data_IF_958910001315
#
_entry.id   IF_958910001315
#
_cell.length_a   1.000
_cell.length_b   1.000
_cell.length_c   1.000
_cell.angle_alpha   90.00
_cell.angle_beta   90.00
_cell.angle_gamma   90.00
#
_symmetry.space_group_name_H-M   'P 1'
#
loop_
_entity.id
_entity.type
_entity.pdbx_description
1 polymer ?
#
# COMPACT_ATOMS: atom_id res chain seq x y z
N UNK A 1 -5.84 12.62 -15.09
CA UNK A 1 -6.81 11.63 -14.16
C UNK A 1 -6.39 11.85 -13.21
N UNK A 2 -7.17 12.46 -12.22
CA UNK A 2 -6.64 12.76 -10.88
C UNK A 2 -7.87 12.02 -9.43
N UNK A 3 -7.45 10.48 -9.68
CA UNK A 3 -8.19 9.82 -8.80
C UNK A 3 -7.07 9.09 -7.84
N UNK A 4 -7.75 9.45 -6.70
CA UNK A 4 -7.33 8.48 -5.20
C UNK A 4 -7.02 7.29 -5.92
N UNK A 5 -5.71 6.99 -5.09
CA UNK A 5 -5.18 5.46 -5.00
C UNK A 5 -5.18 4.91 -3.80
N UNK A 6 -5.76 3.65 -4.11
CA UNK A 6 -6.21 2.98 -2.81
C UNK A 6 -6.16 1.48 -2.96
N UNK A 7 -5.84 0.70 -2.19
CA UNK A 7 -6.29 -0.86 -2.49
C UNK A 7 -7.52 -0.78 -2.57
N UNK A 8 -8.44 -1.88 -3.23
CA UNK A 8 -9.94 -2.23 -3.45
C UNK A 8 -10.29 -2.45 -2.06
N UNK A 9 -11.48 -1.73 -1.76
CA UNK A 9 -12.16 -0.93 -0.14
C UNK A 9 -12.49 -2.08 0.56
N UNK A 10 -12.53 -3.94 0.10
CA UNK A 10 -13.49 -4.68 0.79
C UNK A 10 -11.35 -5.41 1.07
N UNK A 11 -10.37 -4.69 0.54
CA UNK A 11 -9.23 -5.42 1.11
C UNK A 11 -8.76 -5.04 2.60
N UNK A 12 -8.75 -5.74 3.05
CA UNK A 12 -7.63 -5.06 4.93
C UNK A 12 -6.34 -5.35 4.19
N UNK A 13 -5.57 -4.34 4.83
CA UNK A 13 -3.44 -4.32 3.77
C UNK A 13 -3.17 -4.03 5.63
N UNK A 14 -2.40 -5.11 5.66
CA UNK A 14 -1.63 -5.63 7.19
C UNK A 14 0.10 -5.67 6.50
N UNK A 15 0.38 -4.67 6.65
CA UNK A 15 1.85 -4.68 6.32
C UNK A 15 2.70 -5.74 8.00
N UNK A 16 3.41 -6.27 7.43
CA UNK A 16 4.69 -7.49 8.67
C UNK A 16 6.03 -6.58 8.12
N UNK A 17 6.56 -6.19 9.18
CA UNK A 17 7.83 -5.29 8.71
C UNK A 17 8.70 -6.44 8.76
N UNK A 18 9.70 -6.78 7.63
CA UNK A 18 10.66 -7.61 7.54
C UNK A 18 10.41 -8.40 6.55
N UNK A 19 8.82 -8.96 7.05
CA UNK A 19 7.91 -10.01 5.57
C UNK A 19 7.47 -10.07 4.35
N UNK A 20 6.10 -9.15 4.85
CA UNK A 20 5.29 -9.09 3.44
C UNK A 20 4.07 -7.91 4.17
N UNK A 21 3.86 -7.41 3.04
CA UNK A 21 2.14 -6.53 2.79
C UNK A 21 1.04 -7.92 3.05
N UNK A 22 0.18 -8.12 4.00
CA UNK A 22 -0.97 -8.88 3.67
C UNK A 22 -2.39 -8.25 3.26
N UNK A 23 -2.45 -8.81 1.97
CA UNK A 23 -3.99 -8.39 1.81
C UNK A 23 -5.30 -9.42 1.91
N UNK A 24 -5.90 -9.23 3.24
CA UNK A 24 -7.02 -9.96 3.73
C UNK A 24 -8.38 -9.84 2.98
N UNK A 25 -8.82 -10.72 2.74
CA UNK A 25 -10.04 -10.48 2.13
C UNK A 25 -10.85 -11.67 2.79
N UNK A 26 -12.17 -11.80 2.56
CA UNK A 26 -13.53 -13.09 2.64
C UNK A 26 -13.21 -14.08 2.25
N UNK A 27 -12.60 -13.36 0.64
CA UNK A 27 -12.06 -14.84 0.02
C UNK A 27 -10.35 -15.33 -0.18
N UNK A 28 -10.07 -15.10 0.89
CA UNK A 28 -8.53 -15.66 1.27
C UNK A 28 -7.76 -14.24 1.79
N UNK A 29 -5.88 -14.70 1.84
CA UNK A 29 -5.32 -13.76 1.97
C UNK A 29 -4.66 -14.27 0.36
N UNK A 30 -3.75 -12.67 0.15
CA UNK A 30 -2.48 -12.74 -0.93
C UNK A 30 -1.19 -11.87 0.05
N UNK A 31 -0.32 -12.21 0.12
CA UNK A 31 0.48 -11.85 0.40
C UNK A 31 1.96 -11.46 -0.72
N UNK A 32 2.23 -10.22 -0.61
CA UNK A 32 3.02 -8.98 -1.30
C UNK A 32 4.02 -8.85 -0.59
N UNK A 33 5.28 -9.48 -1.90
CA UNK A 33 6.71 -9.68 -1.22
C UNK A 33 7.10 -8.15 -2.07
N UNK A 34 8.84 -7.83 -1.10
CA UNK A 34 9.05 -6.85 -1.39
C UNK A 34 9.44 -5.34 -0.93
N UNK A 35 10.32 -4.56 -1.16
CA UNK A 35 10.93 -3.54 -0.16
C UNK A 35 10.05 -2.52 -0.64
N UNK A 36 9.66 -2.63 -2.05
CA UNK A 36 8.90 -1.46 -2.73
C UNK A 36 7.47 -1.33 -2.57
N UNK A 37 6.81 -2.56 -2.17
CA UNK A 37 5.34 -2.81 -1.46
C UNK A 37 5.51 -2.59 -0.55
N UNK A 38 6.36 -3.30 -0.02
CA UNK A 38 6.30 -2.87 2.11
C UNK A 38 6.11 -1.13 2.07
N UNK A 39 7.13 -0.44 1.26
CA UNK A 39 7.06 1.20 1.11
C UNK A 39 6.04 2.07 0.61
N UNK A 40 5.21 1.43 -0.04
CA UNK A 40 3.88 1.65 -0.58
C UNK A 40 2.55 1.82 -0.11
N UNK A 41 2.84 0.28 0.51
CA UNK A 41 0.82 -0.28 1.06
C UNK A 41 0.78 0.55 1.88
N UNK A 42 1.07 1.19 2.95
CA UNK A 42 0.81 2.59 3.75
C UNK A 42 0.38 3.67 3.16
N UNK A 43 0.75 4.13 2.02
CA UNK A 43 0.29 5.58 1.29
C UNK A 43 -0.94 5.13 0.11
N UNK A 44 -1.08 3.53 -0.43
CA UNK A 44 -2.29 3.54 -1.09
C UNK A 44 -3.45 2.74 -0.01
N UNK A 45 -4.13 4.04 0.68
CA UNK A 45 -5.29 3.97 1.72
C UNK A 45 -6.20 4.74 0.75
N UNK A 46 -6.04 5.50 -0.21
CA UNK A 46 -7.51 6.01 -0.76
C UNK A 46 -7.69 7.28 -0.62
N UNK A 47 -6.68 8.09 0.28
CA UNK A 47 -6.52 9.24 0.26
C UNK A 47 -5.80 10.13 -0.15
N UNK A 48 -5.01 9.76 -1.33
CA UNK A 48 -3.79 10.25 -1.88
C UNK A 48 -3.91 10.15 -3.85
N UNK A 49 -3.60 11.31 -4.64
CA UNK A 49 -3.20 10.53 -5.84
C UNK A 49 -2.18 10.49 -6.14
N UNK A 50 -1.66 9.96 -7.38
CA UNK A 50 -0.50 9.42 -7.75
C UNK A 50 0.95 10.57 -7.67
N UNK A 51 0.43 11.82 -8.12
CA UNK A 51 1.60 13.00 -7.43
C UNK A 51 1.89 12.97 -6.03
N UNK A 52 0.47 12.68 -5.28
CA UNK A 52 1.32 12.95 -3.61
C UNK A 52 1.85 11.65 -3.15
N UNK A 53 1.79 10.70 -3.55
CA UNK A 53 2.16 9.16 -3.14
C UNK A 53 3.66 9.31 -3.85
N UNK A 54 3.99 9.83 -5.14
CA UNK A 54 5.05 9.79 -5.49
C UNK A 54 6.33 10.66 -4.98
N UNK A 55 5.54 11.98 -4.28
CA UNK A 55 6.05 11.98 -3.58
C UNK A 55 6.38 11.60 -2.37
N UNK A 56 5.75 11.30 -1.33
CA UNK A 56 6.00 10.81 -0.06
C UNK A 56 6.50 9.28 -0.17
N UNK A 57 6.94 8.55 -1.34
CA UNK A 57 8.00 7.82 -1.37
C UNK A 57 8.75 7.79 -1.48
N UNK A 58 9.28 8.74 -2.40
CA UNK A 58 10.67 9.77 -2.51
C UNK A 58 11.30 9.85 -1.52
N UNK A 59 10.35 10.56 -0.44
CA UNK A 59 11.14 11.34 0.90
C UNK A 59 11.96 9.94 1.59
N UNK A 60 12.87 10.01 2.08
CA UNK A 60 13.86 9.34 2.79
C UNK A 60 12.51 8.80 4.29
N UNK A 61 12.92 7.22 4.37
CA UNK A 61 12.84 7.35 5.59
C UNK A 61 13.30 7.39 6.50
N UNK A 62 12.15 7.90 6.78
CA UNK A 62 13.00 8.86 8.38
C UNK A 62 13.06 7.66 9.83
#
# INVERSE_FOLDING_TARGET
>A
MTGELGFTPHLRVEPVPGEAVYLVSEHGVTALHGQAIAALAPLLDGSRDLAHILTEAAAPAR
#
